data_IF_914664972164
#
_entry.id   IF_914664972164
#
_cell.length_a   1.000
_cell.length_b   1.000
_cell.length_c   1.000
_cell.angle_alpha   90.00
_cell.angle_beta   90.00
_cell.angle_gamma   90.00
#
_symmetry.space_group_name_H-M   'P 1'
#
loop_
_entity.id
_entity.type
_entity.pdbx_description
1 polymer ?
#
# COMPACT_ATOMS: atom_id res chain seq x y z
N UNK A 1 18.38 -1.94 -4.40
CA UNK A 1 17.54 -1.93 -3.42
C UNK A 1 17.01 -3.29 -3.22
N UNK A 2 16.03 -3.36 -2.32
CA UNK A 2 15.94 -5.11 -2.32
C UNK A 2 14.63 -5.52 -3.54
N UNK A 3 14.37 -4.55 -3.96
CA UNK A 3 13.32 -4.53 -5.13
C UNK A 3 13.26 -4.79 -6.45
N UNK A 4 14.71 -4.64 -6.78
CA UNK A 4 15.25 -5.65 -8.38
C UNK A 4 15.02 -6.51 -8.52
N UNK A 5 14.88 -7.55 -7.59
CA UNK A 5 14.57 -8.98 -8.13
C UNK A 5 13.34 -9.45 -8.63
N UNK A 6 11.98 -8.24 -8.44
CA UNK A 6 10.80 -8.36 -9.21
C UNK A 6 11.06 -7.43 -10.90
N UNK A 7 11.45 -7.31 -11.17
CA UNK A 7 11.19 -5.83 -11.93
C UNK A 7 10.88 -6.63 -13.65
N UNK A 8 11.05 -7.85 -13.55
CA UNK A 8 10.73 -8.36 -14.78
C UNK A 8 9.01 -9.33 -14.29
N UNK A 9 8.63 -8.80 -13.29
CA UNK A 9 7.09 -9.60 -13.41
C UNK A 9 6.26 -8.16 -13.79
N UNK A 10 5.53 -8.65 -15.15
CA UNK A 10 4.37 -8.28 -15.32
C UNK A 10 3.73 -7.15 -14.96
N UNK A 11 2.83 -6.24 -14.99
CA UNK A 11 2.04 -5.36 -13.99
C UNK A 11 2.24 -5.03 -12.81
N UNK A 12 3.82 -5.51 -12.07
CA UNK A 12 4.21 -4.84 -11.00
C UNK A 12 5.12 -3.79 -10.84
N UNK A 13 5.20 -3.21 -10.18
CA UNK A 13 6.09 -1.71 -10.09
C UNK A 13 6.55 -1.51 -8.78
N UNK A 14 7.97 -2.07 -8.72
CA UNK A 14 8.80 -2.26 -7.65
C UNK A 14 9.46 -0.75 -6.96
N UNK A 15 7.91 0.19 -5.91
CA UNK A 15 8.54 1.18 -5.89
C UNK A 15 7.55 1.53 -4.48
N UNK A 16 7.83 2.71 -3.73
CA UNK A 16 7.20 2.67 -2.19
C UNK A 16 5.89 3.76 -2.82
N UNK A 17 5.18 3.73 -2.04
CA UNK A 17 3.63 4.32 -1.90
C UNK A 17 2.84 2.98 -1.81
N UNK A 18 2.78 1.80 -2.02
CA UNK A 18 2.48 0.32 -1.88
C UNK A 18 2.27 0.57 -0.07
N UNK A 19 0.56 0.17 0.65
CA UNK A 19 0.02 0.01 1.69
C UNK A 19 -0.88 -1.27 1.75
N UNK A 20 -0.75 -2.34 2.54
CA UNK A 20 -2.04 -3.64 2.75
C UNK A 20 -2.81 -3.33 2.72
N UNK A 21 -4.10 -3.46 3.05
CA UNK A 21 -5.58 -3.32 3.91
C UNK A 21 -5.55 -4.83 4.27
N UNK A 22 -5.26 -4.91 5.36
CA UNK A 22 -5.92 -5.82 6.46
C UNK A 22 -6.94 -5.84 7.61
N UNK A 23 -7.97 -6.90 7.40
CA UNK A 23 -8.94 -6.70 8.62
C UNK A 23 -8.43 -6.79 9.96
N UNK A 24 -8.93 -6.74 11.64
CA UNK A 24 -8.89 -6.83 12.45
C UNK A 24 -8.48 -7.63 13.22
N UNK A 25 -8.25 -8.78 12.75
CA UNK A 25 -8.19 -10.22 12.61
C UNK A 25 -6.69 -10.20 11.98
N UNK A 26 -6.23 -8.99 10.63
CA UNK A 26 -4.54 -8.98 10.31
C UNK A 26 -4.83 -9.70 8.92
N UNK A 27 -5.94 -10.33 8.34
CA UNK A 27 -6.30 -10.55 7.31
C UNK A 27 -6.03 -10.11 5.71
N UNK A 28 -5.25 -10.51 4.92
CA UNK A 28 -4.91 -9.48 4.19
C UNK A 28 -6.53 -9.60 2.91
N UNK A 29 -6.76 -8.00 2.90
CA UNK A 29 -8.18 -7.59 1.98
C UNK A 29 -7.42 -7.64 0.25
N UNK A 30 -6.46 -6.79 0.73
CA UNK A 30 -5.90 -6.46 -0.38
C UNK A 30 -5.01 -5.56 -0.26
N UNK A 31 -4.93 -4.12 -1.36
CA UNK A 31 -3.94 -3.00 -1.09
C UNK A 31 -4.56 -1.73 -1.62
N UNK A 32 -3.96 -0.89 -1.60
CA UNK A 32 -4.20 0.63 -2.19
C UNK A 32 -2.51 1.15 -2.41
N UNK A 33 -2.34 1.83 -3.27
CA UNK A 33 -1.31 2.42 -4.34
C UNK A 33 -1.58 3.64 -4.45
N UNK A 34 -0.65 4.96 -4.11
CA UNK A 34 -0.46 6.25 -3.93
C UNK A 34 0.81 6.56 -4.59
N UNK A 35 0.57 7.63 -5.79
CA UNK A 35 1.87 8.00 -6.10
C UNK A 35 1.67 9.20 -6.73
N UNK A 36 2.56 10.63 -6.83
CA UNK A 36 2.74 11.83 -7.16
C UNK A 36 3.29 12.91 -6.03
N UNK A 37 3.57 12.55 -4.82
CA UNK A 37 4.16 13.02 -3.32
C UNK A 37 5.67 12.71 -3.99
N UNK A 38 6.78 13.78 -3.47
CA UNK A 38 7.93 13.89 -3.59
C UNK A 38 8.75 12.74 -3.46
N UNK A 39 8.06 11.86 -2.87
CA UNK A 39 8.91 10.51 -2.40
C UNK A 39 7.63 9.78 -1.51
N UNK A 40 8.15 8.31 -2.44
CA UNK A 40 7.14 7.14 -2.26
C UNK A 40 6.58 6.74 -0.69
N UNK A 41 7.47 7.63 0.71
CA UNK A 41 7.07 7.46 1.85
C UNK A 41 6.21 8.37 2.31
N UNK A 42 5.79 9.46 1.29
CA UNK A 42 4.81 10.48 1.53
C UNK A 42 3.36 9.56 0.88
N UNK A 43 3.60 9.03 -0.53
CA UNK A 43 2.86 8.43 -0.76
C UNK A 43 2.07 7.44 -0.10
N UNK A 44 3.11 6.56 0.77
CA UNK A 44 2.67 5.49 1.93
C UNK A 44 1.79 6.59 2.57
N UNK A 45 2.24 7.51 3.19
CA UNK A 45 1.82 7.91 4.50
C UNK A 45 0.23 8.63 4.20
N UNK A 46 -0.15 8.88 2.43
CA UNK A 46 -1.19 9.28 2.14
C UNK A 46 -2.01 7.90 1.79
N UNK A 47 -1.69 7.33 1.77
CA UNK A 47 -2.47 5.70 1.53
C UNK A 47 -3.06 5.06 3.08
N UNK A 48 -1.73 5.34 4.08
CA UNK A 48 -2.16 5.06 5.24
C UNK A 48 -3.48 5.79 6.06
N UNK A 49 -3.16 7.42 5.43
CA UNK A 49 -4.20 8.28 5.75
C UNK A 49 -5.89 7.77 5.34
N UNK A 50 -5.88 7.15 4.27
CA UNK A 50 -6.96 6.79 3.86
C UNK A 50 -7.33 5.85 4.15
N UNK A 51 -6.91 4.81 5.02
CA UNK A 51 -7.59 3.57 5.18
C UNK A 51 -8.16 4.07 6.81
N UNK A 52 -7.84 4.88 7.24
CA UNK A 52 -7.52 5.53 8.71
C UNK A 52 -8.76 5.79 8.60
N UNK A 53 -9.50 6.19 7.99
CA UNK A 53 -10.63 7.05 7.59
C UNK A 53 -11.71 5.87 7.38
N UNK A 54 -11.55 4.75 6.71
CA UNK A 54 -12.42 3.29 6.43
C UNK A 54 -12.20 2.53 7.40
N UNK A 55 -11.56 2.47 8.36
CA UNK A 55 -11.20 1.23 9.40
C UNK A 55 -12.23 0.81 10.09
N UNK A 56 -13.29 1.49 10.28
CA UNK A 56 -14.54 0.70 10.93
C UNK A 56 -15.47 0.22 10.11
N UNK A 57 -15.08 -0.08 8.43
CA UNK A 57 -15.98 -0.06 7.38
C UNK A 57 -14.70 -2.07 7.06
N UNK A 58 -13.39 -2.03 7.36
CA UNK A 58 -13.02 -3.36 6.73
C UNK A 58 -12.50 -4.06 8.33
N UNK A 59 -12.74 -3.27 9.59
CA UNK A 59 -12.54 -3.80 10.90
C UNK A 59 -13.33 -4.81 11.34
N UNK A 60 -14.04 -6.01 10.60
CA UNK A 60 -14.94 -6.96 11.42
C UNK A 60 -14.40 -8.53 11.75
#
# INVERSE_FOLDING_TARGET
GPAWAIRGVTNALPLGGGVLIRDGDGTMLGAVGVSGAPGGALDAGCARAGIALIEDKIAF
#
